data_IF_912392055824
#
_entry.id   IF_912392055824
#
_cell.length_a   1.000
_cell.length_b   1.000
_cell.length_c   1.000
_cell.angle_alpha   90.00
_cell.angle_beta   90.00
_cell.angle_gamma   90.00
#
_symmetry.space_group_name_H-M   'P 1'
#
loop_
_entity.id
_entity.type
_entity.pdbx_description
1 polymer ?
#
# COMPACT_ATOMS: atom_id res chain seq x y z
N UNK A 1 -49.12 22.12 -22.94
CA UNK A 1 -48.38 22.16 -21.55
C UNK A 1 -48.12 21.24 -20.51
N UNK A 2 -47.35 20.23 -20.71
CA UNK A 2 -47.63 18.91 -19.42
C UNK A 2 -46.47 18.96 -18.70
N UNK A 3 -45.80 20.18 -17.65
CA UNK A 3 -44.86 20.50 -16.65
C UNK A 3 -44.88 18.38 -15.75
N UNK A 4 -44.54 18.12 -15.88
CA UNK A 4 -44.30 16.88 -15.66
C UNK A 4 -43.29 17.09 -14.45
N UNK A 5 -43.77 17.60 -13.09
CA UNK A 5 -43.20 17.36 -11.79
C UNK A 5 -42.06 16.40 -11.89
N UNK A 6 -40.77 17.00 -12.08
CA UNK A 6 -39.90 16.07 -11.77
C UNK A 6 -39.46 16.42 -10.00
N UNK A 7 -40.61 15.47 -9.42
CA UNK A 7 -40.31 15.19 -8.11
C UNK A 7 -38.37 14.33 -8.29
N UNK A 8 -37.76 15.12 -8.25
CA UNK A 8 -36.19 14.97 -8.09
C UNK A 8 -36.25 13.78 -6.42
N UNK A 9 -36.59 13.06 -6.30
CA UNK A 9 -36.40 12.17 -5.16
C UNK A 9 -34.78 12.26 -4.69
N UNK A 10 -34.73 12.73 -3.87
CA UNK A 10 -32.85 12.61 -3.09
C UNK A 10 -32.55 11.48 -2.90
N UNK A 11 -31.68 11.41 -3.29
CA UNK A 11 -30.78 9.90 -3.57
C UNK A 11 -30.79 9.16 -1.68
N UNK A 12 -31.32 7.88 -1.58
CA UNK A 12 -31.14 7.42 0.00
C UNK A 12 -30.52 7.79 0.74
N UNK A 13 -30.22 8.00 2.21
CA UNK A 13 -29.34 8.56 3.24
C UNK A 13 -28.40 7.90 2.78
N UNK A 14 -28.22 6.52 3.32
CA UNK A 14 -26.71 5.77 2.80
C UNK A 14 -26.09 6.00 1.81
N UNK A 15 -26.43 6.46 0.28
CA UNK A 15 -26.09 7.17 -0.50
C UNK A 15 -25.24 8.15 -0.45
N UNK A 16 -25.77 8.99 0.59
CA UNK A 16 -25.00 10.11 0.94
C UNK A 16 -24.67 9.66 1.59
N UNK A 17 -24.43 9.07 2.59
CA UNK A 17 -22.83 8.66 3.76
C UNK A 17 -21.88 8.40 2.72
N UNK A 18 -22.36 7.43 2.18
CA UNK A 18 -21.12 6.83 1.14
C UNK A 18 -20.55 7.50 0.20
N UNK A 19 -21.13 9.19 -0.38
CA UNK A 19 -20.68 10.14 -0.56
C UNK A 19 -19.58 10.70 0.12
N UNK A 20 -19.25 10.89 1.01
CA UNK A 20 -19.11 11.26 2.26
C UNK A 20 -17.98 10.79 3.26
N UNK A 21 -18.28 9.40 2.54
CA UNK A 21 -16.87 8.41 2.90
C UNK A 21 -15.83 8.51 1.99
N UNK A 22 -15.99 8.57 0.29
CA UNK A 22 -15.26 8.82 -0.18
C UNK A 22 -14.07 10.15 -0.01
N UNK A 23 -14.32 11.13 0.62
CA UNK A 23 -13.52 12.33 1.31
C UNK A 23 -13.11 11.66 2.62
N UNK A 24 -13.72 11.48 3.90
CA UNK A 24 -13.21 10.91 5.01
C UNK A 24 -12.65 9.58 5.05
N UNK A 25 -12.90 8.74 4.61
CA UNK A 25 -12.24 6.82 4.46
C UNK A 25 -10.84 7.32 4.26
N UNK A 26 -10.24 7.56 3.24
CA UNK A 26 -8.96 7.50 2.39
C UNK A 26 -8.35 8.65 3.38
N UNK A 27 -8.50 10.00 3.82
CA UNK A 27 -7.68 10.90 4.45
C UNK A 27 -7.84 10.20 6.06
N UNK A 28 -8.87 9.17 6.64
CA UNK A 28 -8.54 8.86 8.06
C UNK A 28 -7.06 8.14 7.65
N UNK A 29 -7.42 7.33 7.21
CA UNK A 29 -6.01 6.58 6.96
C UNK A 29 -4.64 7.05 6.20
N UNK A 30 -4.77 8.22 5.88
CA UNK A 30 -3.33 9.15 5.19
C UNK A 30 -3.02 9.75 6.77
N UNK A 31 -4.24 10.30 7.32
CA UNK A 31 -3.50 11.08 8.42
C UNK A 31 -3.08 9.95 10.04
N UNK A 32 -3.71 8.92 9.80
CA UNK A 32 -3.02 7.98 10.95
C UNK A 32 -1.84 7.38 10.38
N UNK A 33 -1.68 6.92 9.15
CA UNK A 33 -0.31 6.44 8.41
C UNK A 33 0.80 7.56 8.40
N UNK A 34 0.24 8.44 8.20
CA UNK A 34 0.99 10.00 7.95
C UNK A 34 1.81 10.64 9.65
N UNK A 35 1.18 10.33 10.59
CA UNK A 35 1.49 10.43 11.98
C UNK A 35 2.69 9.25 12.33
N UNK A 36 2.03 7.95 12.14
CA UNK A 36 3.28 7.04 12.77
C UNK A 36 4.50 6.85 11.43
N UNK A 37 4.25 7.51 10.37
CA UNK A 37 5.53 7.02 9.72
C UNK A 37 6.41 8.75 9.88
N UNK A 38 6.01 9.54 10.05
CA UNK A 38 6.94 10.72 10.94
C UNK A 38 7.33 10.63 11.96
N UNK A 39 6.69 10.44 12.72
CA UNK A 39 7.53 10.17 14.23
C UNK A 39 8.48 8.90 13.89
N UNK A 40 8.38 7.96 13.55
CA UNK A 40 9.27 6.83 12.94
C UNK A 40 10.50 7.35 12.14
N UNK A 41 10.65 8.12 11.09
CA UNK A 41 11.33 9.04 10.78
C UNK A 41 11.82 10.38 11.21
N UNK A 42 10.99 10.90 12.03
CA UNK A 42 11.83 12.02 13.10
C UNK A 42 13.00 11.40 14.36
N UNK A 43 12.34 10.07 14.60
CA UNK A 43 13.23 9.47 15.72
C UNK A 43 14.56 8.91 14.76
N UNK A 44 14.55 8.67 13.73
CA UNK A 44 15.85 7.77 13.16
C UNK A 44 16.84 9.42 12.34
N UNK A 45 15.91 10.71 12.31
CA UNK A 45 16.68 11.95 12.04
C UNK A 45 16.96 12.71 13.09
N UNK A 46 16.71 12.19 14.26
CA UNK A 46 17.39 12.72 16.04
C UNK A 46 18.36 11.90 16.22
N UNK A 47 18.16 10.31 16.16
CA UNK A 47 18.84 9.44 16.89
C UNK A 47 19.82 9.36 16.32
N UNK A 48 21.04 8.44 16.79
CA UNK A 48 21.88 7.84 16.38
C UNK A 48 21.75 6.56 15.84
N UNK A 49 22.60 6.30 14.57
CA UNK A 49 22.69 4.88 13.20
C UNK A 49 22.85 3.92 14.16
N UNK A 50 21.41 3.10 14.59
CA UNK A 50 21.66 1.83 14.97
C UNK A 50 21.34 0.67 14.51
N UNK A 51 21.17 0.68 13.14
CA UNK A 51 21.48 -0.46 12.16
C UNK A 51 22.79 -0.84 11.75
N UNK A 52 23.67 0.07 12.17
CA UNK A 52 24.82 -0.78 12.41
C UNK A 52 25.26 -1.78 13.27
N UNK A 53 24.28 -2.45 14.12
CA UNK A 53 23.89 -2.80 15.39
C UNK A 53 23.19 -4.30 14.55
N UNK A 54 22.68 -3.98 13.16
CA UNK A 54 21.89 -5.58 12.88
C UNK A 54 22.46 -6.62 12.06
N UNK A 55 23.76 -6.20 11.64
CA UNK A 55 24.56 -7.02 11.16
C UNK A 55 24.01 -7.65 10.08
N UNK A 56 23.83 -8.48 9.40
CA UNK A 56 23.25 -8.77 8.76
C UNK A 56 21.69 -9.23 8.25
N UNK A 57 20.73 -8.83 9.20
CA UNK A 57 19.70 -8.80 9.63
C UNK A 57 18.57 -8.06 8.40
N UNK A 58 19.38 -7.55 7.43
CA UNK A 58 18.85 -6.81 6.16
C UNK A 58 18.35 -7.87 5.24
N UNK A 59 17.22 -7.90 4.07
CA UNK A 59 16.60 -8.93 3.44
C UNK A 59 17.62 -8.32 2.04
N UNK A 60 17.89 -9.24 1.01
CA UNK A 60 18.15 -9.37 -0.26
C UNK A 60 17.59 -7.84 -1.06
N UNK A 61 17.83 -6.99 -1.71
CA UNK A 61 18.63 -6.02 -2.01
C UNK A 61 19.33 -5.16 -1.44
N UNK A 62 18.48 -5.04 0.05
CA UNK A 62 19.20 -4.31 0.81
C UNK A 62 20.11 -4.32 1.71
N UNK A 63 20.30 -5.67 1.76
CA UNK A 63 21.66 -6.00 1.95
C UNK A 63 22.69 -5.53 1.57
N UNK A 64 22.86 -5.16 0.51
CA UNK A 64 23.31 -4.60 -0.54
C UNK A 64 24.39 -3.19 -0.06
N UNK A 65 23.19 -2.47 0.67
CA UNK A 65 23.50 -0.90 0.99
C UNK A 65 24.25 -0.89 1.90
N UNK A 66 24.25 -1.46 2.75
CA UNK A 66 25.01 -1.47 3.96
C UNK A 66 24.13 -0.35 4.75
N UNK A 67 24.19 -0.28 6.29
CA UNK A 67 23.72 0.15 7.61
C UNK A 67 23.03 1.88 7.16
N UNK A 68 24.67 2.65 7.18
CA UNK A 68 24.46 4.27 6.42
C UNK A 68 23.22 4.59 5.12
N UNK A 69 23.29 3.80 4.40
CA UNK A 69 22.67 4.50 3.37
C UNK A 69 20.97 3.57 3.98
N UNK A 70 20.81 2.38 4.47
CA UNK A 70 19.22 1.58 4.54
C UNK A 70 18.74 2.87 5.65
N UNK A 71 19.52 3.43 6.58
CA UNK A 71 19.51 4.14 7.64
C UNK A 71 18.84 5.90 6.80
N UNK A 72 19.84 6.30 6.06
CA UNK A 72 18.75 7.53 5.69
C UNK A 72 17.87 7.19 4.54
N UNK A 73 18.25 6.23 4.07
CA UNK A 73 16.70 5.75 2.75
C UNK A 73 15.64 5.80 3.42
N UNK A 74 15.17 4.40 4.96
CA UNK A 74 14.39 4.52 5.57
C UNK A 74 13.60 5.73 6.34
N UNK A 75 14.97 6.93 6.62
CA UNK A 75 14.34 7.89 7.44
C UNK A 75 14.06 9.04 6.22
N UNK A 76 14.05 9.04 5.16
CA UNK A 76 14.06 10.41 4.31
C UNK A 76 12.52 9.41 3.08
N UNK A 77 12.41 8.11 3.39
CA UNK A 77 11.16 7.48 2.83
C UNK A 77 10.01 7.99 3.86
N UNK A 78 10.32 7.68 5.28
CA UNK A 78 9.28 7.57 6.17
C UNK A 78 8.99 9.22 6.29
N UNK A 79 10.09 9.89 6.30
CA UNK A 79 9.54 12.01 6.44
C UNK A 79 8.63 12.20 5.13
N UNK A 80 9.20 11.95 4.33
CA UNK A 80 9.12 12.86 3.08
C UNK A 80 7.82 12.13 2.72
N UNK A 81 7.77 10.88 2.22
CA UNK A 81 6.34 9.76 2.49
C UNK A 81 5.11 9.99 3.21
N UNK A 82 5.47 9.99 4.52
CA UNK A 82 4.32 11.12 5.44
C UNK A 82 3.61 12.43 5.19
N UNK A 83 4.50 12.84 4.64
CA UNK A 83 4.45 14.69 4.03
C UNK A 83 3.43 14.15 2.83
N UNK A 84 4.21 13.66 1.91
CA UNK A 84 3.30 13.23 0.48
C UNK A 84 1.90 12.96 1.05
N UNK A 85 2.20 11.87 2.16
CA UNK A 85 0.65 10.51 2.24
C UNK A 85 0.03 11.64 2.79
N UNK A 86 0.17 12.72 3.72
CA UNK A 86 -0.51 13.55 4.19
C UNK A 86 -1.49 14.24 3.56
N UNK A 87 -0.26 15.01 2.57
CA UNK A 87 -1.10 15.84 1.44
C UNK A 87 -2.06 15.24 0.42
N UNK A 88 -1.82 13.87 0.27
CA UNK A 88 -2.26 12.93 -0.97
C UNK A 88 -1.97 13.16 -2.06
N UNK A 89 -0.80 13.26 -1.78
CA UNK A 89 0.06 13.14 -3.07
C UNK A 89 0.98 12.10 -3.65
N UNK A 90 0.83 11.77 -5.02
CA UNK A 90 1.76 10.70 -5.41
C UNK A 90 0.88 9.20 -4.72
N UNK A 91 -0.53 9.13 -3.90
CA UNK A 91 -0.45 8.64 -2.90
C UNK A 91 -0.58 6.75 -2.77
N UNK A 92 -0.65 6.35 -4.42
CA UNK A 92 -0.44 5.46 -4.70
C UNK A 92 1.11 4.75 -4.78
N UNK A 93 1.64 5.53 -5.37
CA UNK A 93 3.27 5.24 -5.22
C UNK A 93 4.00 5.70 -3.76
N UNK A 94 3.08 6.31 -3.23
CA UNK A 94 3.98 6.74 -1.74
C UNK A 94 3.42 5.62 -0.64
N UNK A 95 2.11 4.77 -1.25
CA UNK A 95 1.76 3.78 0.09
C UNK A 95 2.53 2.91 -0.60
N UNK A 96 2.75 2.23 -1.83
CA UNK A 96 3.42 1.21 -2.25
C UNK A 96 4.93 1.73 -1.62
N UNK A 97 5.69 2.23 -1.57
CA UNK A 97 7.11 2.88 -1.11
C UNK A 97 7.17 2.07 0.73
N UNK A 98 5.87 2.90 1.26
CA UNK A 98 6.05 2.52 2.75
C UNK A 98 5.30 1.26 2.94
N UNK A 99 4.61 0.92 1.96
CA UNK A 99 4.39 -0.52 1.88
C UNK A 99 5.58 -1.24 1.71
N UNK A 100 6.35 -1.49 0.89
CA UNK A 100 7.62 -2.11 0.89
C UNK A 100 9.06 -1.33 1.95
N UNK A 101 8.94 -0.65 2.68
CA UNK A 101 9.33 -0.12 3.58
C UNK A 101 9.21 -0.80 5.17
N UNK A 102 7.70 -1.26 5.18
CA UNK A 102 7.63 -1.32 6.34
C UNK A 102 7.68 -2.99 6.10
N UNK A 103 7.37 -3.48 4.96
CA UNK A 103 7.67 -5.43 4.94
C UNK A 103 9.06 -5.36 5.21
N UNK A 104 9.84 -4.44 5.15
CA UNK A 104 11.65 -4.64 5.20
C UNK A 104 11.77 -4.39 6.85
N UNK A 105 10.84 -3.30 7.44
CA UNK A 105 11.45 -3.54 8.67
C UNK A 105 10.59 -4.80 9.38
N UNK A 106 9.80 -5.01 9.39
CA UNK A 106 9.11 -5.86 10.10
C UNK A 106 10.32 -7.31 9.59
N UNK A 107 10.90 -7.50 8.40
CA UNK A 107 12.08 -8.31 8.74
C UNK A 107 13.15 -8.29 9.22
N UNK A 108 13.83 -7.11 9.48
CA UNK A 108 14.92 -6.97 9.59
C UNK A 108 14.43 -6.57 11.21
N UNK A 109 13.64 -5.95 12.01
CA UNK A 109 13.77 -5.73 13.11
C UNK A 109 12.31 -5.99 13.84
N UNK A 110 11.08 -6.77 13.13
CA UNK A 110 9.99 -7.26 13.71
C UNK A 110 9.74 -8.49 13.81
N UNK A 111 10.35 -9.48 13.20
CA UNK A 111 10.16 -10.76 12.51
C UNK A 111 10.82 -11.85 13.53
N UNK A 112 10.48 -12.85 14.10
CA UNK A 112 10.97 -13.64 14.83
C UNK A 112 12.28 -14.44 14.46
N UNK A 113 13.52 -14.61 14.94
CA UNK A 113 14.86 -14.76 14.39
C UNK A 113 14.57 -16.30 14.53
N UNK A 114 13.30 -17.53 14.83
CA UNK A 114 13.57 -18.42 14.87
C UNK A 114 11.65 -18.57 15.06
N UNK A 115 11.04 -19.91 14.07
CA UNK A 115 9.84 -20.27 14.12
C UNK A 115 9.68 -21.38 13.63
N UNK A 116 8.94 -22.92 14.15
CA UNK A 116 8.76 -23.70 13.41
C UNK A 116 6.92 -24.23 13.08
N UNK A 117 6.45 -23.32 13.68
CA UNK A 117 4.98 -23.48 13.47
C UNK A 117 3.89 -22.06 13.36
N UNK A 118 3.29 -22.48 12.57
CA UNK A 118 2.15 -20.79 12.78
C UNK A 118 1.74 -20.73 14.65
N UNK A 119 1.30 -21.73 15.27
CA UNK A 119 1.41 -21.17 16.23
C UNK A 119 2.45 -20.67 17.18
N UNK A 120 3.26 -20.94 16.95
CA UNK A 120 4.97 -19.64 17.16
C UNK A 120 5.05 -18.40 16.45
N UNK A 121 4.52 -18.59 15.46
CA UNK A 121 4.75 -17.30 14.40
C UNK A 121 3.64 -16.41 14.83
N UNK A 122 2.24 -17.10 15.34
CA UNK A 122 1.48 -16.11 15.97
C UNK A 122 1.68 -15.47 16.97
N UNK A 123 2.59 -16.14 18.24
CA UNK A 123 3.04 -15.04 19.59
C UNK A 123 3.72 -13.84 19.24
N UNK A 124 4.62 -13.52 17.97
CA UNK A 124 4.76 -12.85 17.35
C UNK A 124 3.73 -11.19 17.06
N UNK A 125 2.52 -11.91 16.90
CA UNK A 125 1.23 -10.60 16.88
C UNK A 125 1.16 -10.02 18.33
N UNK A 126 2.23 -9.51 18.99
CA UNK A 126 2.26 -8.88 20.00
C UNK A 126 2.88 -7.30 20.20
N UNK A 127 2.32 -6.56 21.10
CA UNK A 127 3.14 -5.17 20.88
C UNK A 127 4.01 -5.67 21.88
N UNK A 128 5.48 -6.50 21.97
CA UNK A 128 6.57 -6.75 23.40
C UNK A 128 7.35 -7.39 22.69
N UNK A 129 8.17 -6.97 23.50
CA UNK A 129 9.72 -7.46 23.34
C UNK A 129 10.50 -8.95 23.50
N UNK A 130 9.57 -9.56 23.80
CA UNK A 130 9.73 -10.75 24.15
C UNK A 130 10.45 -12.23 23.55
N UNK A 131 10.77 -11.87 22.34
CA UNK A 131 11.47 -12.62 21.30
C UNK A 131 10.85 -13.59 19.85
N UNK A 132 9.46 -13.11 20.33
CA UNK A 132 8.52 -14.07 19.58
C UNK A 132 8.11 -13.07 17.70
N UNK A 133 8.76 -11.61 17.83
CA UNK A 133 8.71 -11.39 16.62
C UNK A 133 8.07 -9.87 17.40
N UNK A 134 7.36 -8.59 17.23
CA UNK A 134 6.84 -8.05 17.79
C UNK A 134 6.18 -7.05 16.40
N UNK A 135 5.73 -7.68 15.48
CA UNK A 135 4.75 -7.33 13.80
C UNK A 135 3.41 -6.91 14.08
N UNK A 136 2.91 -7.14 15.38
CA UNK A 136 1.41 -6.29 14.95
C UNK A 136 1.11 -5.02 14.39
N UNK A 137 1.61 -4.25 15.50
CA UNK A 137 1.69 -2.64 14.82
C UNK A 137 1.85 -2.07 13.35
N UNK A 138 2.77 -2.89 12.75
CA UNK A 138 3.67 -2.83 11.21
C UNK A 138 2.65 -3.71 10.64
N UNK A 139 2.04 -4.78 10.76
CA UNK A 139 1.11 -5.28 10.17
C UNK A 139 -0.07 -4.88 9.72
N UNK A 140 -0.48 -4.00 10.94
CA UNK A 140 -1.74 -2.92 10.60
C UNK A 140 -1.35 -1.61 9.71
N UNK A 141 -0.20 -1.44 9.93
CA UNK A 141 -0.06 -0.26 9.07
C UNK A 141 0.49 -0.75 7.24
N UNK A 142 0.35 -2.18 7.02
CA UNK A 142 0.21 -2.77 5.70
C UNK A 142 -1.23 -2.81 5.54
N UNK A 143 -1.90 -3.62 6.37
CA UNK A 143 -3.13 -3.53 5.71
C UNK A 143 -4.06 -2.13 5.53
N UNK A 144 -3.82 -0.95 6.28
CA UNK A 144 -4.44 0.16 5.84
C UNK A 144 -3.49 1.38 4.89
N UNK A 145 -2.37 0.59 4.24
CA UNK A 145 -1.56 0.98 2.80
C UNK A 145 -1.85 0.42 2.18
N UNK A 146 -2.34 -0.93 1.79
CA UNK A 146 -3.20 -1.50 0.67
C UNK A 146 -4.53 -0.85 0.00
N UNK A 147 -5.67 -0.10 0.83
CA UNK A 147 -6.55 0.44 0.19
C UNK A 147 -5.99 1.89 -0.25
N UNK A 148 -5.31 2.17 0.35
CA UNK A 148 -4.26 3.91 -0.24
C UNK A 148 -3.75 3.23 -1.84
N UNK A 149 -2.69 1.92 -1.98
CA UNK A 149 -2.51 1.91 -2.98
C UNK A 149 -3.18 1.18 -4.07
N UNK A 150 -4.70 0.79 -4.07
CA UNK A 150 -5.86 0.27 -4.80
C UNK A 150 -6.43 1.27 -5.00
N UNK A 151 -6.81 1.93 -4.29
CA UNK A 151 -8.21 3.23 -4.01
C UNK A 151 -7.67 4.44 -4.57
N UNK A 152 -6.40 4.82 -4.15
CA UNK A 152 -5.98 6.55 -3.88
C UNK A 152 -6.42 7.08 -2.66
N UNK A 153 -5.97 8.44 -2.94
CA UNK A 153 -5.97 9.09 -2.12
C UNK A 153 -7.23 10.05 -1.65
N UNK A 154 -8.28 9.30 -2.27
CA UNK A 154 -9.62 10.10 -1.79
C UNK A 154 -9.67 11.61 -2.33
N UNK A 155 -10.98 11.91 -2.04
CA UNK A 155 -11.50 13.56 -3.15
C UNK A 155 -10.56 14.52 -1.93
N UNK A 156 -10.76 15.02 -0.63
CA UNK A 156 -9.75 15.23 0.07
C UNK A 156 -8.37 15.37 -0.34
N UNK A 157 -7.99 15.44 -1.61
CA UNK A 157 -6.01 15.26 -1.80
C UNK A 157 -5.89 15.90 -2.74
N UNK A 158 -4.20 16.37 -3.10
CA UNK A 158 -3.44 17.07 -4.08
C UNK A 158 -3.85 16.80 -5.43
N UNK A 159 -3.95 14.84 -5.22
CA UNK A 159 -3.86 13.70 -6.70
C UNK A 159 -5.29 13.87 -6.55
N UNK A 160 -6.61 14.05 -6.10
CA UNK A 160 -7.60 14.58 -6.80
C UNK A 160 -7.92 15.81 -7.52
N UNK A 161 -6.57 16.84 -6.72
CA UNK A 161 -7.33 18.47 -7.34
C UNK A 161 -6.23 18.22 -8.98
N UNK A 162 -5.26 17.92 -8.86
CA UNK A 162 -4.65 17.68 -9.92
C UNK A 162 -5.47 16.68 -11.38
N UNK A 163 -5.97 15.43 -10.79
CA UNK A 163 -6.88 14.93 -11.61
C UNK A 163 -8.21 15.54 -12.13
N UNK A 164 -8.59 16.45 -11.26
CA UNK A 164 -9.85 17.58 -11.49
C UNK A 164 -9.40 18.46 -12.76
N UNK A 165 -8.05 18.76 -13.09
CA UNK A 165 -7.76 19.76 -13.85
C UNK A 165 -7.37 19.12 -15.29
N UNK A 166 -7.76 17.21 -15.21
CA UNK A 166 -6.95 16.30 -16.73
C UNK A 166 -8.42 16.07 -17.06
N UNK A 167 -8.64 15.50 -18.27
CA UNK A 167 -9.73 14.96 -18.84
C UNK A 167 -9.88 14.01 -18.14
N UNK A 168 -11.16 13.14 -17.42
CA UNK A 168 -11.63 11.90 -16.72
C UNK A 168 -11.49 10.68 -17.59
N UNK A 169 -10.31 10.01 -17.40
CA UNK A 169 -10.58 8.40 -17.68
C UNK A 169 -11.57 7.49 -16.94
N UNK A 170 -12.57 7.29 -18.21
CA UNK A 170 -13.98 6.44 -17.51
C UNK A 170 -12.60 5.38 -16.45
N UNK A 171 -13.44 5.31 -15.73
CA UNK A 171 -12.99 3.66 -14.56
C UNK A 171 -12.97 2.51 -16.00
N UNK A 172 -11.81 1.64 -16.26
CA UNK A 172 -11.76 0.79 -16.78
C UNK A 172 -12.01 -0.70 -16.01
N UNK A 173 -12.46 -1.73 -16.47
CA UNK A 173 -12.33 -2.75 -15.41
C UNK A 173 -11.57 -3.22 -15.14
N UNK A 174 -10.91 -4.24 -13.54
CA UNK A 174 -10.11 -4.98 -13.50
C UNK A 174 -9.67 -5.98 -14.20
N UNK A 175 -8.59 -5.27 -15.63
CA UNK A 175 -8.11 -6.74 -16.60
C UNK A 175 -7.56 -7.81 -16.00
N UNK A 176 -6.64 -8.43 -16.69
CA UNK A 176 -5.81 -9.79 -16.14
C UNK A 176 -4.43 -9.09 -15.71
N UNK A 177 -4.29 -8.25 -16.61
CA UNK A 177 -2.87 -7.14 -16.04
C UNK A 177 -2.94 -6.52 -14.96
N UNK A 178 -4.11 -5.68 -14.73
CA UNK A 178 -3.91 -4.76 -13.33
C UNK A 178 -4.13 -6.18 -12.17
N UNK A 179 -4.79 -7.29 -12.39
CA UNK A 179 -4.69 -8.29 -11.10
C UNK A 179 -3.39 -8.86 -11.52
N UNK A 180 -2.43 -8.84 -12.36
CA UNK A 180 -1.42 -9.02 -12.57
C UNK A 180 0.08 -8.07 -11.46
N UNK A 181 -0.49 -7.20 -12.11
CA UNK A 181 0.59 -5.70 -11.27
C UNK A 181 0.33 -5.87 -9.96
N UNK A 182 -0.95 -5.94 -9.01
CA UNK A 182 -1.11 -6.04 -8.05
C UNK A 182 -0.85 -7.05 -6.80
N UNK A 183 -0.87 -8.38 -7.88
CA UNK A 183 -0.17 -9.74 -7.05
C UNK A 183 1.12 -9.74 -7.15
N UNK A 184 2.31 -9.16 -8.29
CA UNK A 184 3.33 -8.83 -7.98
C UNK A 184 3.55 -7.78 -6.76
N UNK A 185 3.53 -6.80 -7.25
CA UNK A 185 3.10 -5.69 -5.91
C UNK A 185 3.29 -6.31 -4.54
N UNK A 186 2.43 -6.70 -4.19
CA UNK A 186 2.13 -7.54 -3.39
C UNK A 186 3.19 -8.96 -2.76
N UNK A 187 3.06 -9.77 -3.99
CA UNK A 187 3.95 -10.81 -3.74
C UNK A 187 4.95 -11.03 -3.09
N UNK A 188 5.75 -9.68 -3.99
CA UNK A 188 7.30 -9.81 -4.36
C UNK A 188 7.74 -9.09 -2.73
N UNK A 189 7.19 -8.47 -1.66
CA UNK A 189 8.05 -7.88 -0.88
C UNK A 189 7.35 -9.06 0.26
N UNK A 190 6.33 -9.58 -0.04
CA UNK A 190 5.95 -10.67 0.72
C UNK A 190 6.76 -11.83 0.91
N UNK A 191 7.12 -12.38 -0.11
CA UNK A 191 8.58 -12.96 -0.31
C UNK A 191 9.50 -13.65 0.92
N UNK A 192 9.81 -11.77 0.98
CA UNK A 192 10.80 -11.88 1.89
C UNK A 192 10.38 -11.92 3.46
N UNK A 193 9.06 -12.50 3.97
CA UNK A 193 8.63 -13.05 5.44
C UNK A 193 7.86 -14.23 5.05
N UNK A 194 7.33 -14.27 4.40
CA UNK A 194 6.60 -16.06 3.82
C UNK A 194 7.18 -16.67 2.36
N UNK A 195 8.53 -16.91 1.98
CA UNK A 195 8.27 -17.08 0.91
C UNK A 195 8.03 -18.15 -0.18
N UNK A 196 7.04 -18.75 0.40
CA UNK A 196 6.02 -19.66 -0.39
C UNK A 196 4.90 -18.86 -0.61
N UNK A 197 4.05 -18.25 0.69
CA UNK A 197 3.11 -17.35 0.04
C UNK A 197 3.05 -16.11 -0.88
N UNK A 198 4.31 -15.35 -0.91
CA UNK A 198 4.71 -14.46 -1.31
C UNK A 198 5.29 -15.06 -3.06
N UNK A 199 5.89 -15.52 -3.32
CA UNK A 199 6.63 -16.52 -4.04
C UNK A 199 5.26 -16.61 -4.93
N UNK A 200 4.55 -17.61 -4.18
CA UNK A 200 2.96 -18.29 -5.00
C UNK A 200 2.48 -16.50 -6.17
N UNK A 201 2.22 -16.00 -5.11
CA UNK A 201 1.57 -14.73 -5.42
C UNK A 201 1.95 -14.06 -6.41
N UNK A 202 3.65 -13.67 -6.80
CA UNK A 202 4.24 -13.14 -7.36
C UNK A 202 4.16 -13.95 -8.86
N UNK A 203 4.46 -15.38 -8.84
CA UNK A 203 4.58 -16.30 -10.01
C UNK A 203 3.46 -16.14 -10.26
N UNK A 204 1.98 -16.08 -10.18
CA UNK A 204 0.72 -16.22 -9.86
C UNK A 204 0.28 -14.64 -10.95
N UNK A 205 1.14 -13.90 -10.29
CA UNK A 205 1.01 -12.27 -11.18
C UNK A 205 1.44 -12.21 -11.85
N UNK A 206 2.94 -12.55 -12.14
CA UNK A 206 3.75 -12.55 -13.53
C UNK A 206 3.22 -13.72 -14.23
N UNK A 207 2.68 -14.76 -14.56
CA UNK A 207 1.47 -15.27 -15.14
C UNK A 207 -0.09 -14.80 -15.66
N UNK A 208 -0.43 -13.68 -14.50
CA UNK A 208 -1.81 -13.02 -15.49
C UNK A 208 -1.36 -11.87 -15.80
N UNK A 209 0.44 -10.94 -16.11
CA UNK A 209 0.67 -10.20 -16.95
C UNK A 209 1.20 -10.19 -18.00
N UNK A 210 1.93 -11.62 -18.57
CA UNK A 210 2.30 -12.06 -19.18
C UNK A 210 1.00 -12.69 -20.26
N UNK A 211 -0.04 -13.16 -19.98
CA UNK A 211 -1.18 -14.09 -21.20
C UNK A 211 -1.32 -12.55 -21.78
N UNK A 212 -1.40 -12.95 -23.24
CA UNK A 212 -1.85 -12.15 -24.30
C UNK A 212 -3.02 -11.82 -23.69
N UNK A 213 -3.71 -10.53 -23.85
CA UNK A 213 -4.83 -10.14 -23.82
C UNK A 213 -5.40 -10.61 -25.03
N UNK A 214 -6.51 -11.64 -25.16
CA UNK A 214 -7.41 -11.85 -26.35
C UNK A 214 -7.69 -10.73 -26.78
N UNK A 215 -7.53 -9.66 -27.69
CA UNK A 215 -8.22 -8.39 -28.78
C UNK A 215 -9.90 -8.98 -28.65
N UNK A 216 -11.04 -8.82 -27.86
CA UNK A 216 -11.87 -9.18 -28.65
C UNK A 216 -11.88 -7.66 -29.70
N UNK A 217 -11.22 -8.45 -30.89
CA UNK A 217 -11.97 -8.10 -32.44
C UNK A 217 -13.34 -8.50 -32.48
N UNK A 218 -13.95 -7.92 -33.35
CA UNK A 218 -15.44 -8.41 -33.40
C UNK A 218 -16.75 -7.46 -32.54
N UNK A 219 -16.82 -6.07 -32.89
CA UNK A 219 -18.05 -5.13 -32.59
C UNK A 219 -18.30 -3.84 -34.08
N UNK A 220 -17.08 -3.95 -34.90
CA UNK A 220 -17.08 -2.85 -35.96
C UNK A 220 -17.44 -3.25 -37.29
N UNK A 221 -17.85 -4.76 -37.25
CA UNK A 221 -18.56 -5.48 -38.85
C UNK A 221 -19.67 -5.40 -39.02
N UNK A 222 -20.90 -4.90 -38.28
CA UNK A 222 -22.23 -4.86 -38.02
C UNK A 222 -22.27 -3.46 -38.01
N UNK A 223 -22.69 -2.50 -38.87
CA UNK A 223 -23.03 -2.17 -39.70
C UNK A 223 -22.65 -1.04 -40.80
N UNK A 224 -22.48 -1.68 -41.89
CA UNK A 224 -22.32 -1.00 -42.91
C UNK A 224 -23.21 -1.71 -44.03
#
# INVERSE_FOLDING_TARGET
MNRSLLTSSQPPLMTRVGGVGQWLGPLGLRVLLAWEFFEAGREKLQGQNWFAELGDKFPQPFALLGPQLNWTMATWVELLGAIALLLGLGTRYVAAALWVLTVVAIYAVHWPAEWSSLAELWRGYAISNEGYGNYKLPLLYLAMLLPLTLNGAGRLSLDHWIATRRSTVAAAPSGQTAWGVVLLAIGLPTSLLLPWVGGALALAGLALAIKPQARTAWADVATA
#
